data_IF_993098374841
#
_entry.id   IF_993098374841
#
_cell.length_a   1.000
_cell.length_b   1.000
_cell.length_c   1.000
_cell.angle_alpha   90.00
_cell.angle_beta   90.00
_cell.angle_gamma   90.00
#
_symmetry.space_group_name_H-M   'P 1'
#
loop_
_entity.id
_entity.type
_entity.pdbx_description
1 polymer ?
#
# COMPACT_ATOMS: atom_id res chain seq x y z
N UNK A 1 0.03 10.42 15.41
CA UNK A 1 -1.30 10.34 14.97
C UNK A 1 -0.89 9.32 13.30
N UNK A 2 -1.75 8.30 13.57
CA UNK A 2 -1.36 6.80 12.51
C UNK A 2 -2.39 7.24 11.35
N UNK A 3 -2.23 7.02 10.25
CA UNK A 3 -2.56 6.74 8.85
C UNK A 3 -3.54 5.47 8.92
N UNK A 4 -4.46 5.31 9.10
CA UNK A 4 -5.37 4.16 8.82
C UNK A 4 -5.66 3.61 7.87
N UNK A 5 -6.49 2.38 7.19
CA UNK A 5 -6.89 2.05 5.96
C UNK A 5 -8.37 3.14 5.49
N UNK A 6 -9.20 3.33 6.48
CA UNK A 6 -10.31 3.70 6.42
C UNK A 6 -10.14 5.56 5.96
N UNK A 7 -8.86 6.01 6.68
CA UNK A 7 -8.66 7.52 6.49
C UNK A 7 -8.21 7.34 4.70
N UNK A 8 -7.20 6.38 4.08
CA UNK A 8 -6.64 6.00 2.57
C UNK A 8 -7.77 6.04 1.87
N UNK A 9 -9.21 5.26 2.23
CA UNK A 9 -10.89 5.15 1.73
C UNK A 9 -11.20 6.55 1.92
N UNK A 10 -11.42 6.88 2.94
CA UNK A 10 -11.73 8.70 2.72
C UNK A 10 -11.25 9.41 1.48
N UNK A 11 -10.02 9.54 1.85
CA UNK A 11 -9.29 10.05 0.58
C UNK A 11 -9.30 9.60 -0.97
N UNK A 12 -9.19 8.76 -1.09
CA UNK A 12 -9.37 8.21 -2.45
C UNK A 12 -11.45 8.82 -2.91
N UNK A 13 -12.01 8.43 -1.89
CA UNK A 13 -13.29 9.14 -2.14
C UNK A 13 -13.93 10.36 -2.47
N UNK A 14 -12.67 11.38 -1.49
CA UNK A 14 -13.02 12.86 -2.11
C UNK A 14 -12.32 13.48 -3.18
N UNK A 15 -11.01 12.56 -3.42
CA UNK A 15 -9.81 12.81 -4.84
C UNK A 15 -10.32 12.37 -6.07
N UNK A 16 -11.01 10.93 -6.08
CA UNK A 16 -10.90 10.43 -7.44
C UNK A 16 -12.62 10.80 -7.57
N UNK A 17 -12.20 10.96 -9.08
CA UNK A 17 -13.42 11.12 -9.75
C UNK A 17 -13.56 10.12 -10.78
N UNK A 18 -14.69 9.62 -11.33
CA UNK A 18 -14.62 9.04 -12.84
C UNK A 18 -15.48 8.87 -13.46
N UNK A 19 -15.36 9.53 -14.84
CA UNK A 19 -15.79 9.82 -16.07
C UNK A 19 -17.11 9.00 -16.12
N UNK A 20 -17.99 9.44 -16.14
CA UNK A 20 -19.06 8.75 -16.82
C UNK A 20 -19.51 8.91 -18.34
N UNK A 21 -19.40 7.57 -18.84
CA UNK A 21 -20.03 7.34 -20.05
C UNK A 21 -21.08 7.84 -20.40
N UNK A 22 -21.64 9.09 -20.65
CA UNK A 22 -23.02 9.41 -20.80
C UNK A 22 -22.93 9.47 -22.27
N UNK A 23 -23.97 9.38 -23.39
CA UNK A 23 -24.75 8.79 -24.86
C UNK A 23 -25.25 10.19 -24.68
N UNK A 24 -25.42 11.06 -25.97
CA UNK A 24 -26.12 11.65 -26.18
C UNK A 24 -26.17 12.83 -26.32
N UNK A 25 -27.04 13.82 -26.33
CA UNK A 25 -26.75 15.27 -25.62
C UNK A 25 -26.65 15.70 -24.25
N UNK A 26 -26.64 14.62 -23.66
CA UNK A 26 -26.82 15.08 -21.77
C UNK A 26 -25.30 15.62 -21.71
N UNK A 27 -24.26 14.91 -22.51
CA UNK A 27 -22.91 15.12 -22.74
C UNK A 27 -22.52 16.65 -22.79
N UNK A 28 -23.29 17.50 -23.63
CA UNK A 28 -23.21 18.32 -23.87
C UNK A 28 -23.94 19.36 -23.14
N UNK A 29 -25.19 19.33 -22.16
CA UNK A 29 -25.80 20.29 -21.67
C UNK A 29 -25.36 20.44 -20.24
N UNK A 30 -24.85 19.19 -19.55
CA UNK A 30 -24.23 19.30 -17.83
C UNK A 30 -23.07 18.66 -18.22
N UNK A 31 -21.74 19.57 -18.51
CA UNK A 31 -20.60 18.80 -18.09
C UNK A 31 -20.14 18.59 -16.86
N UNK A 32 -20.72 19.19 -15.77
CA UNK A 32 -20.75 18.31 -14.51
C UNK A 32 -21.19 16.83 -14.56
N UNK A 33 -22.10 15.93 -15.05
CA UNK A 33 -22.65 14.94 -14.76
C UNK A 33 -21.67 14.03 -15.69
N UNK A 34 -20.38 14.33 -15.99
CA UNK A 34 -19.15 13.27 -16.61
C UNK A 34 -18.83 12.80 -15.52
N UNK A 35 -18.41 13.24 -14.56
CA UNK A 35 -17.65 13.06 -13.52
C UNK A 35 -18.53 12.33 -12.30
N UNK A 36 -18.41 11.01 -11.77
CA UNK A 36 -18.76 10.46 -10.44
C UNK A 36 -18.09 10.38 -9.57
N UNK A 37 -18.86 10.55 -8.63
CA UNK A 37 -18.08 10.21 -7.13
C UNK A 37 -17.43 8.95 -6.96
N UNK A 38 -16.87 8.43 -6.71
CA UNK A 38 -16.59 6.90 -6.01
C UNK A 38 -17.72 6.48 -4.75
N UNK A 39 -18.32 6.10 -4.43
CA UNK A 39 -19.23 5.14 -3.24
C UNK A 39 -17.74 5.06 -2.48
N UNK A 40 -18.30 4.92 -1.20
CA UNK A 40 -17.69 4.19 -0.30
C UNK A 40 -17.74 3.05 0.06
N UNK A 41 -17.96 2.04 -0.28
CA UNK A 41 -18.28 0.86 -0.57
C UNK A 41 -16.72 0.31 -1.64
N UNK A 42 -17.05 1.18 -3.07
CA UNK A 42 -16.21 0.72 -4.12
C UNK A 42 -15.07 1.22 -3.85
N UNK A 43 -14.91 2.16 -3.39
CA UNK A 43 -13.31 2.84 -2.33
C UNK A 43 -12.88 1.95 -2.05
N UNK A 44 -13.25 1.80 -0.54
CA UNK A 44 -12.80 0.52 0.10
C UNK A 44 -12.21 -0.77 -0.59
N UNK A 45 -13.11 -1.21 -1.75
CA UNK A 45 -12.83 -2.24 -2.79
C UNK A 45 -11.98 -2.18 -3.33
N UNK A 46 -11.54 -1.11 -4.00
CA UNK A 46 -9.99 -0.75 -4.90
C UNK A 46 -8.99 -0.53 -3.54
N UNK A 47 -8.75 0.00 -2.42
CA UNK A 47 -8.18 -0.34 -1.66
C UNK A 47 -8.00 -1.33 -1.13
N UNK A 48 -8.77 -2.19 -0.71
CA UNK A 48 -8.60 -3.57 -0.13
C UNK A 48 -7.99 -4.25 -1.45
N UNK A 49 -8.40 -4.44 -2.82
CA UNK A 49 -7.45 -4.85 -3.77
C UNK A 49 -5.88 -4.61 -4.54
N UNK A 50 -6.04 -3.35 -4.18
CA UNK A 50 -4.34 -3.03 -4.42
C UNK A 50 -3.43 -3.30 -2.87
N UNK A 51 -4.22 -3.95 -1.93
CA UNK A 51 -3.14 -4.20 -0.62
C UNK A 51 -2.86 -5.63 -0.95
N UNK A 52 -4.22 -5.98 -1.66
CA UNK A 52 -4.15 -7.59 -1.56
C UNK A 52 -3.20 -7.94 -2.72
N UNK A 53 -2.86 -7.13 -3.98
CA UNK A 53 -2.22 -7.40 -4.55
C UNK A 53 -0.41 -7.21 -4.59
N UNK A 54 -0.41 -6.39 -3.16
CA UNK A 54 0.65 -6.29 -2.85
C UNK A 54 1.33 -7.56 -2.19
N UNK A 55 0.26 -7.93 -0.86
CA UNK A 55 0.21 -9.46 -0.07
C UNK A 55 0.82 -10.64 -1.22
N UNK A 56 -0.09 -10.31 -2.05
CA UNK A 56 -0.09 -11.81 -2.95
C UNK A 56 1.54 -11.57 -3.38
N UNK A 57 2.15 -10.45 -3.65
CA UNK A 57 3.43 -10.67 -4.47
C UNK A 57 4.65 -10.80 -3.37
N UNK A 58 4.57 -10.69 -2.41
CA UNK A 58 4.85 -10.74 -0.89
C UNK A 58 5.30 -11.89 -0.61
N UNK A 59 3.99 -12.81 -0.57
CA UNK A 59 3.91 -14.37 -0.37
C UNK A 59 4.72 -15.23 -1.27
N UNK A 60 4.36 -14.61 -2.36
CA UNK A 60 5.28 -15.80 -3.65
C UNK A 60 6.41 -15.20 -3.82
N UNK A 61 7.14 -14.20 -2.79
CA UNK A 61 8.40 -13.97 -2.53
C UNK A 61 9.04 -13.04 -3.50
N UNK A 62 7.84 -12.00 -4.12
CA UNK A 62 8.64 -11.38 -5.08
C UNK A 62 8.78 -9.95 -4.28
N UNK A 63 9.56 -8.83 -4.82
CA UNK A 63 9.59 -7.29 -4.47
C UNK A 63 8.88 -6.72 -4.47
N UNK A 64 8.34 -5.82 -4.19
CA UNK A 64 7.11 -4.45 -4.99
C UNK A 64 8.05 -3.41 -4.43
N UNK A 65 7.78 -2.63 -5.70
CA UNK A 65 8.80 -1.41 -6.08
C UNK A 65 7.91 -0.32 -6.42
N UNK A 66 6.90 1.30 -5.07
CA UNK A 66 6.32 1.40 -5.76
C UNK A 66 7.32 3.00 -5.73
N UNK A 67 7.66 3.48 -7.41
CA UNK A 67 7.94 4.37 -7.35
C UNK A 67 7.63 5.74 -6.75
N UNK A 68 8.13 6.26 -6.31
CA UNK A 68 8.41 7.93 -5.82
C UNK A 68 7.80 7.23 -4.27
N UNK A 69 7.64 6.30 -3.60
CA UNK A 69 7.51 5.46 -2.41
C UNK A 69 8.39 4.72 -1.83
N UNK A 70 8.54 3.87 -2.70
CA UNK A 70 9.66 3.30 -1.65
C UNK A 70 9.97 1.24 -2.51
N UNK A 71 10.53 1.01 -1.71
CA UNK A 71 10.44 -0.91 -1.65
C UNK A 71 10.67 -1.77 -0.76
N UNK A 72 9.10 -2.67 -1.16
CA UNK A 72 9.13 -3.89 0.13
C UNK A 72 10.07 -4.81 -0.61
N UNK A 73 11.02 -5.38 0.44
CA UNK A 73 11.73 -6.17 -0.09
C UNK A 73 11.85 -7.77 1.07
N UNK A 74 11.07 -8.34 -0.16
CA UNK A 74 11.41 -9.65 0.61
C UNK A 74 12.82 -10.39 0.78
N UNK A 75 13.31 -10.89 2.59
CA UNK A 75 14.51 -11.35 2.63
C UNK A 75 13.98 -13.16 3.53
N UNK A 76 14.84 -14.02 2.78
CA UNK A 76 14.68 -14.97 3.74
C UNK A 76 15.88 -15.25 4.71
N UNK A 77 15.27 -15.53 5.54
CA UNK A 77 16.70 -15.90 6.88
C UNK A 77 16.70 -17.24 7.55
N UNK A 78 17.64 -17.85 7.19
CA UNK A 78 18.08 -18.92 7.48
C UNK A 78 17.69 -19.55 8.85
N UNK A 79 17.60 -20.67 9.50
CA UNK A 79 17.31 -21.10 10.61
C UNK A 79 18.77 -20.85 11.13
N UNK A 80 18.59 -20.15 12.64
CA UNK A 80 20.11 -20.40 13.34
C UNK A 80 19.68 -20.36 15.15
N UNK A 81 20.81 -20.98 15.72
CA UNK A 81 20.76 -21.04 17.34
C UNK A 81 20.95 -19.70 17.60
N UNK A 82 19.58 -19.60 18.46
CA UNK A 82 19.63 -18.45 19.18
C UNK A 82 20.04 -18.79 21.08
N UNK A 83 19.58 -17.71 22.07
CA UNK A 83 18.93 -18.04 23.08
C UNK A 83 18.41 -17.41 24.13
N UNK A 84 17.94 -18.13 25.01
CA UNK A 84 16.65 -16.96 25.47
C UNK A 84 17.13 -16.09 26.43
N UNK A 85 17.28 -14.79 26.33
CA UNK A 85 17.48 -14.03 27.00
C UNK A 85 16.67 -13.81 28.64
N UNK A 86 16.11 -14.60 28.57
CA UNK A 86 15.65 -14.93 30.33
C UNK A 86 16.24 -16.16 30.97
N UNK A 87 16.42 -17.22 30.18
CA UNK A 87 16.73 -18.30 30.65
C UNK A 87 18.11 -19.07 30.20
N UNK A 88 18.53 -18.25 29.25
CA UNK A 88 20.53 -18.58 28.58
C UNK A 88 20.00 -20.03 28.14
N UNK A 89 18.92 -20.43 27.69
CA UNK A 89 18.73 -22.19 26.81
C UNK A 89 19.24 -21.55 25.82
N UNK A 90 19.79 -22.38 24.96
CA UNK A 90 19.92 -22.45 23.34
C UNK A 90 18.39 -22.76 22.79
N UNK A 91 18.11 -21.99 21.93
CA UNK A 91 16.80 -22.03 20.79
C UNK A 91 17.39 -22.55 19.21
N UNK A 92 16.57 -23.17 18.66
CA UNK A 92 16.18 -22.61 17.32
C UNK A 92 15.67 -21.65 16.58
N UNK A 93 16.07 -20.88 15.95
CA UNK A 93 15.33 -19.95 15.05
C UNK A 93 14.78 -20.59 13.56
N UNK A 94 13.67 -20.90 13.51
CA UNK A 94 13.32 -21.56 12.35
C UNK A 94 13.28 -20.67 11.12
N UNK A 95 13.62 -21.03 9.83
CA UNK A 95 13.89 -20.18 8.90
C UNK A 95 12.79 -19.64 8.31
N UNK A 96 12.78 -18.09 7.79
CA UNK A 96 11.41 -17.37 7.87
C UNK A 96 11.74 -16.36 6.75
N UNK A 97 10.37 -16.17 5.84
CA UNK A 97 10.73 -14.49 5.07
C UNK A 97 10.19 -13.57 5.63
N UNK A 98 10.91 -12.77 6.04
CA UNK A 98 10.66 -11.13 6.09
C UNK A 98 10.69 -9.99 5.21
N UNK A 99 9.89 -9.27 5.40
CA UNK A 99 9.60 -8.19 4.62
C UNK A 99 10.54 -6.96 5.11
N UNK A 100 11.20 -6.49 4.63
CA UNK A 100 11.34 -5.05 4.68
C UNK A 100 11.50 -4.21 3.95
N UNK A 101 11.42 -2.44 4.52
CA UNK A 101 10.22 -1.39 3.66
C UNK A 101 11.59 -0.27 3.25
N UNK A 102 12.61 0.08 2.52
CA UNK A 102 13.63 0.77 1.95
C UNK A 102 12.69 1.90 1.44
N UNK A 103 12.81 3.35 1.78
CA UNK A 103 12.03 4.52 1.86
C UNK A 103 13.00 4.94 0.16
N UNK A 104 11.87 5.34 -0.97
CA UNK A 104 12.64 5.69 -2.30
C UNK A 104 13.65 7.25 -1.72
N UNK A 105 14.56 7.51 -2.56
CA UNK A 105 15.10 8.64 -2.53
C UNK A 105 14.31 10.04 -2.47
N UNK A 106 13.39 10.16 -3.53
CA UNK A 106 12.60 10.98 -3.54
C UNK A 106 11.93 11.31 -2.12
N UNK A 107 11.08 10.19 -1.61
CA UNK A 107 10.23 10.27 -0.30
C UNK A 107 11.75 10.99 0.74
N UNK A 108 12.42 10.30 0.95
CA UNK A 108 13.75 10.37 2.49
C UNK A 108 14.07 12.13 1.89
N UNK A 109 14.14 12.92 0.68
CA UNK A 109 14.47 13.97 0.62
C UNK A 109 13.37 14.97 0.79
N UNK A 110 12.25 14.57 0.61
CA UNK A 110 10.82 15.59 0.84
C UNK A 110 10.44 15.11 2.57
N UNK A 111 11.08 14.32 3.06
CA UNK A 111 11.25 13.59 4.93
C UNK A 111 12.17 14.74 5.11
N UNK A 112 12.92 14.65 4.46
CA UNK A 112 14.15 15.86 5.33
C UNK A 112 14.62 17.38 4.98
N UNK A 113 13.79 17.54 4.06
CA UNK A 113 13.80 18.91 3.31
C UNK A 113 13.64 20.15 5.06
N UNK A 114 14.43 20.78 4.99
CA UNK A 114 13.91 21.87 5.89
C UNK A 114 12.91 22.77 5.57
N UNK A 115 12.20 23.40 6.58
CA UNK A 115 11.10 23.96 6.21
C UNK A 115 11.40 25.21 5.62
#
# INVERSE_FOLDING_TARGET
MTLTKMDIVKSVMENVRFKRRLKGPQLFLFPELDCTFLGRKRAAEIVDSLFEKIKESLVKGEDVRIFGFGKFQVKFKWARKGRNPQTGEALIINSRRTVSFKVSRKLRDKMNRPD
#
